data_IF_975817594172
#
_entry.id   IF_975817594172
#
_cell.length_a   1.000
_cell.length_b   1.000
_cell.length_c   1.000
_cell.angle_alpha   90.00
_cell.angle_beta   90.00
_cell.angle_gamma   90.00
#
_symmetry.space_group_name_H-M   'P 1'
#
loop_
_entity.id
_entity.type
_entity.pdbx_description
1 polymer ?
#
# COMPACT_ATOMS: atom_id res chain seq x y z
N UNK A 1 7.75 6.08 48.48
CA UNK A 1 6.85 5.44 47.33
C UNK A 1 6.94 7.16 46.20
N UNK A 2 7.60 6.60 45.13
CA UNK A 2 7.21 7.40 44.02
C UNK A 2 6.55 7.13 43.24
N UNK A 3 5.01 7.86 42.60
CA UNK A 3 4.67 7.63 41.35
C UNK A 3 5.51 8.08 39.96
N UNK A 4 5.86 7.87 39.22
CA UNK A 4 6.14 7.76 38.09
C UNK A 4 4.94 7.87 37.62
N UNK A 5 4.43 8.59 37.12
CA UNK A 5 2.95 8.54 36.32
C UNK A 5 3.76 8.58 35.02
N UNK A 6 3.70 7.27 34.30
CA UNK A 6 3.61 6.98 33.11
C UNK A 6 2.84 7.48 32.34
N UNK A 7 2.79 8.72 31.95
CA UNK A 7 1.68 9.42 30.88
C UNK A 7 1.90 9.12 29.48
N UNK A 8 1.88 7.62 29.47
CA UNK A 8 1.67 7.28 27.69
C UNK A 8 0.39 8.09 27.49
N UNK A 9 0.79 9.38 26.87
CA UNK A 9 -0.68 10.17 25.47
C UNK A 9 -0.06 9.42 24.37
N UNK A 10 -1.05 8.77 24.55
CA UNK A 10 -1.65 7.82 23.45
C UNK A 10 -1.96 9.12 22.82
N UNK A 11 -0.52 9.99 21.77
CA UNK A 11 -1.33 10.53 21.27
C UNK A 11 -2.28 10.21 19.70
N UNK A 12 -3.34 10.24 19.79
CA UNK A 12 -4.45 9.92 18.86
C UNK A 12 -4.07 10.69 17.40
N UNK A 13 -3.15 9.55 16.17
CA UNK A 13 -3.02 9.88 15.77
C UNK A 13 -3.73 9.93 14.51
N UNK A 14 -3.80 11.07 13.30
CA UNK A 14 -4.93 11.39 12.78
C UNK A 14 -5.10 10.35 11.74
N UNK A 15 -5.69 9.27 11.85
CA UNK A 15 -5.76 8.41 10.67
C UNK A 15 -6.36 9.18 9.43
N UNK A 16 -5.49 9.01 8.33
CA UNK A 16 -6.14 8.92 7.03
C UNK A 16 -6.15 8.02 6.01
N UNK A 17 -7.59 7.68 6.02
CA UNK A 17 -7.53 6.10 5.29
C UNK A 17 -7.65 6.31 3.83
N UNK A 18 -6.95 5.44 3.17
CA UNK A 18 -6.99 5.48 1.85
C UNK A 18 -7.21 4.13 0.93
N UNK A 19 -7.56 3.94 -0.43
CA UNK A 19 -8.03 3.14 -0.91
C UNK A 19 -6.55 2.87 -2.28
N UNK A 20 -6.29 1.36 -2.18
CA UNK A 20 -5.05 1.29 -3.35
C UNK A 20 -6.27 0.15 -4.33
N UNK A 21 -6.16 1.37 -5.94
CA UNK A 21 -7.02 0.52 -6.45
C UNK A 21 -5.91 0.19 -8.07
N UNK A 22 -5.77 -0.80 -8.44
CA UNK A 22 -5.05 -1.01 -9.26
C UNK A 22 -5.49 -2.27 -10.37
N UNK A 23 -4.67 -1.83 -11.32
CA UNK A 23 -5.10 -2.67 -12.46
C UNK A 23 -3.44 -3.40 -12.98
N UNK A 24 -3.18 -4.97 -12.97
CA UNK A 24 -2.02 -5.68 -13.47
C UNK A 24 -2.23 -5.82 -14.70
N UNK A 25 -1.22 -5.82 -15.56
CA UNK A 25 -1.03 -6.21 -17.14
C UNK A 25 -0.15 -7.18 -16.98
N UNK A 26 -0.18 -8.38 -16.84
CA UNK A 26 1.08 -10.10 -16.65
C UNK A 26 1.08 -9.99 -18.22
N UNK A 27 2.25 -10.39 -18.43
CA UNK A 27 3.03 -11.32 -19.75
C UNK A 27 2.01 -12.25 -19.82
N UNK A 28 1.51 -12.66 -20.78
CA UNK A 28 0.72 -14.04 -21.48
C UNK A 28 1.50 -15.06 -21.32
N UNK A 29 1.34 -15.99 -19.53
CA UNK A 29 2.07 -16.91 -19.32
C UNK A 29 0.75 -17.26 -18.65
N UNK A 30 0.54 -18.84 -18.28
CA UNK A 30 -0.28 -19.78 -18.32
C UNK A 30 -0.39 -19.49 -16.89
N UNK A 31 0.33 -19.30 -16.13
CA UNK A 31 -0.02 -19.28 -14.28
C UNK A 31 0.59 -17.92 -13.87
N UNK A 32 -0.74 -17.31 -13.41
CA UNK A 32 -0.80 -16.33 -12.96
C UNK A 32 -1.19 -16.01 -11.53
N UNK A 33 -1.60 -17.52 -10.78
CA UNK A 33 -1.93 -17.01 -9.53
C UNK A 33 -0.67 -17.05 -8.90
N UNK A 34 0.59 -17.39 -9.13
CA UNK A 34 1.42 -17.08 -8.13
C UNK A 34 2.26 -15.70 -8.23
N UNK A 35 1.94 -15.21 -9.32
CA UNK A 35 2.43 -13.87 -9.37
C UNK A 35 1.57 -12.88 -8.72
N UNK A 36 -0.05 -13.06 -8.74
CA UNK A 36 -1.23 -12.54 -8.03
C UNK A 36 -0.54 -12.65 -6.14
N UNK A 37 -0.42 -13.57 -5.67
CA UNK A 37 0.16 -14.02 -4.20
C UNK A 37 1.34 -13.41 -3.83
N UNK A 38 2.53 -13.30 -5.23
CA UNK A 38 3.28 -12.27 -4.83
C UNK A 38 2.97 -11.16 -4.59
N UNK A 39 2.17 -10.58 -5.45
CA UNK A 39 1.78 -8.99 -5.28
C UNK A 39 1.18 -8.86 -4.26
N UNK A 40 0.31 -9.40 -3.64
CA UNK A 40 -0.55 -9.11 -2.62
C UNK A 40 0.37 -9.32 -1.37
N UNK A 41 1.47 -10.33 -1.27
CA UNK A 41 2.18 -10.50 -0.18
C UNK A 41 3.11 -9.28 -0.36
N UNK A 42 3.72 -8.53 -1.50
CA UNK A 42 4.48 -7.68 -1.39
C UNK A 42 3.71 -6.34 -0.70
N UNK A 43 2.11 -5.73 -1.19
CA UNK A 43 1.69 -4.95 -0.66
C UNK A 43 1.28 -5.23 0.48
N UNK A 44 0.53 -6.20 1.04
CA UNK A 44 0.86 -6.41 2.61
C UNK A 44 2.14 -5.77 3.66
N UNK A 45 3.02 -6.18 3.22
CA UNK A 45 3.97 -5.67 3.12
C UNK A 45 4.09 -4.37 3.47
N UNK A 46 3.96 -3.66 2.40
CA UNK A 46 4.15 -2.18 2.07
C UNK A 46 2.59 -1.65 3.04
N UNK A 47 1.89 -1.85 3.58
CA UNK A 47 1.08 -1.62 4.03
C UNK A 47 1.32 -1.63 5.53
N UNK A 48 1.90 -2.62 5.96
CA UNK A 48 2.45 -2.79 7.59
C UNK A 48 3.64 -2.19 7.47
N UNK A 49 4.71 -1.71 6.70
CA UNK A 49 5.56 -0.74 6.69
C UNK A 49 5.55 0.70 6.85
N UNK A 50 4.24 0.91 5.91
CA UNK A 50 3.55 2.56 6.11
C UNK A 50 2.89 2.56 7.27
N UNK A 51 2.57 2.05 7.78
CA UNK A 51 1.39 1.72 9.44
C UNK A 51 2.81 2.61 10.05
N UNK A 52 3.45 2.76 9.81
CA UNK A 52 4.24 3.91 10.68
C UNK A 52 3.94 5.43 10.90
N UNK A 53 3.84 6.24 11.60
CA UNK A 53 3.33 7.54 11.55
C UNK A 53 4.61 8.33 10.70
N UNK A 54 3.94 9.31 10.51
CA UNK A 54 4.87 10.27 9.60
C UNK A 54 5.13 9.83 8.39
N UNK A 55 5.17 8.90 7.61
CA UNK A 55 5.49 8.24 6.49
C UNK A 55 4.35 8.61 5.20
N UNK A 56 5.10 9.07 4.33
CA UNK A 56 4.35 9.27 3.21
C UNK A 56 3.46 8.33 2.33
N UNK A 57 2.68 8.54 1.44
CA UNK A 57 1.83 7.51 0.74
C UNK A 57 2.19 8.35 -0.69
N UNK A 58 2.97 7.57 -1.15
CA UNK A 58 3.87 7.88 -2.71
C UNK A 58 3.00 7.05 -3.67
N UNK A 59 2.61 7.36 -4.93
CA UNK A 59 2.38 6.71 -6.03
C UNK A 59 3.38 5.78 -6.28
N UNK A 60 4.95 5.92 -6.44
CA UNK A 60 5.78 6.02 -7.04
C UNK A 60 6.61 3.99 -5.91
N UNK A 61 6.48 4.56 -4.81
CA UNK A 61 6.17 3.50 -3.66
C UNK A 61 4.90 2.50 -3.60
N UNK A 62 3.92 2.98 -4.14
CA UNK A 62 2.94 1.76 -4.18
C UNK A 62 3.11 0.99 -5.90
N UNK A 63 3.44 2.08 -6.84
CA UNK A 63 4.10 1.34 -7.83
C UNK A 63 5.02 -0.06 -7.65
N UNK A 64 6.30 0.56 -7.34
CA UNK A 64 6.85 -0.62 -6.22
C UNK A 64 7.04 -1.54 -5.50
N UNK A 65 6.11 -1.82 -4.89
CA UNK A 65 5.12 -2.97 -4.28
C UNK A 65 4.03 -3.78 -5.25
N UNK A 66 3.87 -3.28 -6.54
CA UNK A 66 2.81 -3.79 -7.36
C UNK A 66 4.27 -4.19 -8.34
N UNK A 67 4.68 -3.82 -8.29
CA UNK A 67 5.96 -4.15 -9.79
C UNK A 67 6.63 -5.43 -9.05
N UNK A 68 5.54 -6.82 -9.20
CA UNK A 68 6.65 -8.57 -9.12
C UNK A 68 6.96 -8.27 -10.40
N UNK A 69 7.55 -9.75 -10.69
CA UNK A 69 8.59 -9.93 -11.55
C UNK A 69 7.50 -11.07 -12.53
N UNK A 70 6.94 -10.53 -13.66
CA UNK A 70 6.01 -11.17 -14.31
C UNK A 70 5.21 -10.16 -15.11
N UNK A 71 5.01 -9.17 -14.02
CA UNK A 71 4.09 -8.17 -14.54
C UNK A 71 4.82 -7.02 -15.22
N UNK A 72 4.21 -6.78 -16.61
CA UNK A 72 4.50 -5.76 -17.71
C UNK A 72 4.09 -4.47 -17.82
N UNK A 73 2.96 -4.08 -16.81
CA UNK A 73 2.43 -2.69 -16.92
C UNK A 73 1.89 -2.52 -15.55
N UNK A 74 1.45 -1.60 -14.43
CA UNK A 74 0.91 -2.12 -13.54
C UNK A 74 -0.05 -0.09 -13.66
N UNK A 75 -1.23 -0.41 -13.83
CA UNK A 75 -2.52 1.06 -13.72
C UNK A 75 -2.68 1.39 -12.34
N UNK A 76 -2.51 2.37 -12.27
CA UNK A 76 -2.77 2.58 -10.37
C UNK A 76 -4.17 3.37 -10.66
N UNK A 77 -5.30 3.22 -10.26
CA UNK A 77 -6.82 3.97 -10.41
C UNK A 77 -6.47 4.91 -9.07
N UNK A 78 -6.53 4.84 -8.17
CA UNK A 78 -6.32 4.93 -6.67
C UNK A 78 -5.01 4.74 -6.21
N UNK A 79 -4.16 5.55 -5.24
CA UNK A 79 -4.61 7.01 -5.08
C UNK A 79 -3.86 7.56 -6.55
N UNK A 80 -5.19 8.56 -6.75
CA UNK A 80 -4.69 9.51 -7.77
C UNK A 80 -3.63 10.50 -7.77
N UNK A 81 -3.35 10.80 -6.45
CA UNK A 81 -2.09 11.51 -5.89
C UNK A 81 -1.51 11.55 -4.80
N UNK A 82 -0.40 11.47 -4.63
CA UNK A 82 0.67 11.53 -3.76
C UNK A 82 0.02 12.38 -2.48
N UNK A 83 -0.07 11.31 -1.35
CA UNK A 83 -0.33 11.78 -0.09
C UNK A 83 0.78 12.23 1.04
N UNK A 84 0.88 13.28 1.16
CA UNK A 84 1.73 13.93 1.71
C UNK A 84 1.43 13.96 3.42
N UNK A 85 2.07 12.85 4.87
CA UNK A 85 1.21 12.92 5.87
C UNK A 85 2.59 13.72 7.10
N UNK A 86 1.77 14.49 7.93
CA UNK A 86 2.47 14.90 8.81
C UNK A 86 2.61 13.62 9.94
N UNK A 87 4.08 14.19 10.75
CA UNK A 87 4.36 13.61 11.70
C UNK A 87 3.13 13.35 12.59
N UNK A 88 2.21 13.81 12.71
CA UNK A 88 0.65 13.57 13.54
C UNK A 88 -0.30 12.50 12.94
N UNK A 89 -0.20 12.18 11.75
CA UNK A 89 -1.16 11.65 11.10
C UNK A 89 -0.03 10.41 10.43
N UNK A 90 -1.20 8.97 10.27
CA UNK A 90 -0.72 7.24 10.07
C UNK A 90 -1.76 7.16 8.78
N UNK A 91 -1.14 6.52 8.14
CA UNK A 91 -2.05 6.08 6.93
C UNK A 91 -2.87 4.72 7.17
N UNK A 92 -3.80 4.58 6.87
CA UNK A 92 -4.64 3.25 6.99
C UNK A 92 -5.20 2.94 5.63
N UNK A 93 -4.62 1.53 5.31
CA UNK A 93 -5.50 0.79 3.89
C UNK A 93 -6.57 0.38 4.27
N UNK A 94 -7.61 1.35 3.67
CA UNK A 94 -9.38 0.97 4.40
C UNK A 94 -9.46 -0.44 2.85
N UNK A 95 -9.03 -0.43 1.91
CA UNK A 95 -9.35 -1.22 0.70
C UNK A 95 -8.02 -1.20 -0.40
N UNK A 96 -7.77 -2.43 -0.82
CA UNK A 96 -6.65 -3.04 -1.50
C UNK A 96 -7.00 -3.67 -2.91
N UNK A 97 -7.54 -3.67 -4.02
CA UNK A 97 -7.93 -4.33 -4.57
C UNK A 97 -7.33 -4.13 -5.91
N UNK A 98 -6.74 -5.51 -6.31
CA UNK A 98 -5.83 -5.61 -7.44
C UNK A 98 -6.45 -6.58 -8.18
N UNK A 99 -6.53 -6.19 -9.93
CA UNK A 99 -7.52 -6.69 -10.69
C UNK A 99 -6.52 -6.99 -12.02
N UNK A 100 -6.67 -8.12 -12.49
CA UNK A 100 -5.58 -8.12 -13.83
C UNK A 100 -6.58 -7.56 -15.28
N UNK A 101 -5.98 -6.95 -15.71
CA UNK A 101 -6.39 -6.01 -16.64
C UNK A 101 -6.68 -6.67 -18.21
N UNK A 102 -6.40 -7.96 -17.98
CA UNK A 102 -5.80 -8.68 -19.33
C UNK A 102 -4.57 -8.09 -19.98
N UNK A 103 -4.05 -9.42 -20.61
CA UNK A 103 -2.86 -8.94 -21.67
C UNK A 103 -3.41 -8.20 -22.99
N UNK A 104 -2.97 -7.35 -22.86
CA UNK A 104 -2.95 -6.03 -24.17
C UNK A 104 -2.40 -6.69 -25.40
N UNK A 105 -3.45 -7.36 -26.19
CA UNK A 105 -3.28 -7.88 -27.51
C UNK A 105 -3.37 -6.36 -28.14
#
# INVERSE_FOLDING_TARGET
MRPVADRLTVQSARIVDYEIDAVLYLYPTPEYEPILQDVQARLARYTAEQHRIGRDIVRSAIFAALHAPGVQRVNLKTPAKDMVLDKTQASFCTRSEVIIGGSDE
#
